data_IF_720362544454
#
_entry.id   IF_720362544454
#
_cell.length_a   1.000
_cell.length_b   1.000
_cell.length_c   1.000
_cell.angle_alpha   90.00
_cell.angle_beta   90.00
_cell.angle_gamma   90.00
#
_symmetry.space_group_name_H-M   'P 1'
#
loop_
_entity.id
_entity.type
_entity.pdbx_description
1 polymer ?
#
# COMPACT_ATOMS: atom_id res chain seq x y z
N UNK A 1 -1.61 -9.68 -0.87
CA UNK A 1 -2.65 -9.99 -1.14
C UNK A 1 -3.55 -9.09 0.25
N UNK A 2 -4.20 -7.95 0.54
CA UNK A 2 -4.81 -7.04 1.76
C UNK A 2 -6.18 -7.16 1.62
N UNK A 3 -6.71 -7.81 2.65
CA UNK A 3 -8.19 -7.54 3.22
C UNK A 3 -8.20 -6.79 4.17
N UNK A 4 -9.08 -5.46 4.85
CA UNK A 4 -9.42 -5.05 5.62
C UNK A 4 -9.26 -3.32 5.87
N UNK A 5 -9.19 -2.75 7.23
CA UNK A 5 -9.19 -1.08 7.11
C UNK A 5 -7.75 -0.73 6.53
N UNK A 6 -7.83 0.77 6.49
CA UNK A 6 -6.11 1.34 5.81
C UNK A 6 -4.80 0.42 6.66
N UNK A 7 -4.94 0.22 7.52
CA UNK A 7 -3.76 -0.29 8.56
C UNK A 7 -3.03 -1.86 8.12
N UNK A 8 -4.39 -2.62 7.65
CA UNK A 8 -4.22 -3.97 7.13
C UNK A 8 -3.57 -4.42 5.56
N UNK A 9 -4.15 -2.81 4.77
CA UNK A 9 -3.73 -2.48 3.63
C UNK A 9 -2.20 -1.83 3.30
N UNK A 10 -2.31 -0.99 4.49
CA UNK A 10 -0.55 -0.72 4.35
C UNK A 10 0.45 -1.48 4.49
N UNK A 11 0.20 -2.38 5.45
CA UNK A 11 0.58 -3.87 5.59
C UNK A 11 0.98 -4.78 4.75
N UNK A 12 -0.27 -5.51 4.03
CA UNK A 12 0.24 -5.66 2.33
C UNK A 12 1.09 -5.36 1.56
N UNK A 13 1.31 -3.97 1.45
CA UNK A 13 1.85 -3.04 0.53
C UNK A 13 3.39 -3.01 1.26
N UNK A 14 4.16 -3.09 2.53
CA UNK A 14 4.94 -3.40 2.66
C UNK A 14 5.54 -4.47 2.74
N UNK A 15 4.88 -5.32 2.81
CA UNK A 15 5.56 -6.68 2.63
C UNK A 15 5.35 -6.98 1.21
N UNK A 16 4.76 -6.78 0.17
CA UNK A 16 4.79 -6.70 -1.24
C UNK A 16 6.52 -6.19 -1.61
N UNK A 17 6.63 -4.98 -1.35
CA UNK A 17 8.17 -3.84 -1.26
C UNK A 17 8.81 -4.84 -0.64
N UNK A 18 8.64 -5.28 0.34
CA UNK A 18 10.14 -5.78 1.06
C UNK A 18 10.64 -6.82 0.75
N UNK A 19 9.66 -7.45 -0.33
CA UNK A 19 9.91 -8.90 -0.75
C UNK A 19 10.86 -8.92 -1.72
N UNK A 20 10.87 -8.07 -2.58
CA UNK A 20 11.60 -7.53 -3.69
C UNK A 20 13.01 -6.69 -3.52
N UNK A 21 12.90 -5.95 -1.94
CA UNK A 21 13.88 -5.14 -1.68
C UNK A 21 14.85 -5.58 -0.54
N UNK A 22 15.85 -5.70 -0.59
CA UNK A 22 16.33 -6.11 0.33
C UNK A 22 16.74 -5.52 1.18
N UNK A 23 17.02 -4.23 1.00
CA UNK A 23 17.26 -3.44 2.83
C UNK A 23 15.98 -3.37 3.48
N UNK A 24 16.63 -2.68 4.87
CA UNK A 24 15.45 -2.48 6.05
C UNK A 24 14.20 -1.28 5.71
N UNK A 25 12.84 -1.92 5.97
CA UNK A 25 12.02 -1.17 5.83
C UNK A 25 11.98 0.49 6.71
N UNK A 26 13.06 1.06 7.20
CA UNK A 26 13.10 2.01 7.99
C UNK A 26 14.35 2.66 6.37
N UNK A 27 15.20 1.99 5.72
CA UNK A 27 15.72 2.70 4.58
C UNK A 27 14.99 3.22 3.80
N UNK A 28 13.44 3.00 3.61
CA UNK A 28 12.89 3.52 2.72
C UNK A 28 12.03 4.74 3.32
N UNK A 29 12.51 5.32 4.36
CA UNK A 29 11.41 6.28 4.95
C UNK A 29 11.69 7.13 3.95
N UNK A 30 10.75 8.19 4.14
CA UNK A 30 10.67 9.44 3.13
C UNK A 30 11.98 10.23 3.80
N UNK A 31 12.92 10.76 2.85
CA UNK A 31 12.26 11.40 1.35
C UNK A 31 12.44 9.84 0.26
N UNK A 32 12.94 8.78 0.71
CA UNK A 32 13.61 7.31 0.11
C UNK A 32 11.81 7.29 -0.68
N UNK A 33 11.84 6.53 -2.35
CA UNK A 33 11.09 6.62 -2.80
C UNK A 33 11.43 5.02 -3.39
N UNK A 34 10.48 4.07 -3.28
CA UNK A 34 10.10 2.84 -3.57
C UNK A 34 9.16 2.98 -4.80
N UNK A 35 10.43 2.76 -6.29
CA UNK A 35 9.83 2.68 -7.49
C UNK A 35 9.95 1.55 -8.04
N UNK A 36 10.79 0.88 -7.75
CA UNK A 36 11.08 -0.54 -8.20
C UNK A 36 9.95 -1.39 -8.14
N UNK A 37 9.81 -2.05 -9.31
CA UNK A 37 8.70 -3.21 -9.45
C UNK A 37 8.51 -3.88 -8.18
N UNK A 38 7.24 -4.22 -7.56
CA UNK A 38 7.25 -5.47 -6.42
C UNK A 38 6.21 -6.22 -6.87
N UNK A 39 5.95 -7.27 -6.05
CA UNK A 39 4.80 -7.91 -6.45
C UNK A 39 3.51 -7.68 -6.42
N UNK A 40 2.56 -8.28 -7.47
CA UNK A 40 1.39 -7.57 -7.80
C UNK A 40 0.22 -7.49 -6.16
N UNK A 41 -0.10 -6.36 -6.13
CA UNK A 41 -0.84 -6.35 -5.00
C UNK A 41 -2.48 -6.09 -5.05
N UNK A 42 -3.48 -7.41 -4.10
CA UNK A 42 -4.99 -7.14 -4.92
C UNK A 42 -5.31 -6.82 -2.81
N UNK A 43 -5.88 -5.45 -3.30
CA UNK A 43 -6.35 -4.46 -1.94
C UNK A 43 -7.87 -4.74 -1.45
N UNK A 44 -8.51 -5.15 -0.96
CA UNK A 44 -9.92 -5.60 -0.95
C UNK A 44 -10.32 -4.56 0.44
N UNK A 45 -10.34 -3.16 0.75
CA UNK A 45 -10.72 -2.58 1.71
C UNK A 45 -12.45 -2.98 2.62
N UNK A 46 -12.15 -2.90 3.57
CA UNK A 46 -13.57 -3.41 4.29
C UNK A 46 -14.40 -2.04 4.91
N UNK A 47 -13.25 -0.63 4.85
CA UNK A 47 -13.63 0.29 5.27
C UNK A 47 -13.55 1.52 4.10
N UNK A 48 -14.18 2.21 3.97
CA UNK A 48 -14.42 3.37 2.76
C UNK A 48 -14.05 4.44 3.60
N UNK A 49 -12.70 4.80 4.17
CA UNK A 49 -12.08 5.93 4.86
C UNK A 49 -11.14 6.47 4.67
N UNK A 50 -10.25 5.70 4.61
CA UNK A 50 -8.79 6.06 4.45
C UNK A 50 -7.69 6.13 2.92
N UNK A 51 -8.59 5.42 1.89
CA UNK A 51 -8.13 5.31 0.43
C UNK A 51 -7.12 4.60 0.44
N UNK A 52 -6.67 4.09 0.87
CA UNK A 52 -5.19 3.32 1.53
C UNK A 52 -5.04 2.30 -0.26
N UNK A 53 -6.40 1.69 -0.33
CA UNK A 53 -6.02 0.79 -1.59
C UNK A 53 -5.70 1.27 -2.78
N UNK A 54 -5.81 2.90 -2.58
CA UNK A 54 -5.41 3.46 -4.51
C UNK A 54 -4.55 4.65 -4.18
N UNK A 55 -3.69 4.67 -2.89
CA UNK A 55 -2.72 5.44 -2.80
C UNK A 55 -1.17 4.90 -2.86
N UNK A 56 -0.07 5.50 -3.57
CA UNK A 56 0.84 5.14 -3.46
C UNK A 56 1.65 5.00 -2.05
N UNK A 57 0.99 5.62 -0.81
CA UNK A 57 1.73 5.62 0.70
C UNK A 57 1.21 4.76 1.16
N UNK A 58 2.00 3.84 2.14
CA UNK A 58 2.30 3.18 2.83
C UNK A 58 2.96 3.57 4.51
N UNK A 59 1.71 3.79 6.03
CA UNK A 59 1.70 4.69 7.38
C UNK A 59 2.74 2.93 8.26
N UNK A 60 4.07 3.22 8.47
CA UNK A 60 4.49 1.88 9.59
C UNK A 60 5.00 2.54 10.86
N UNK A 61 4.43 2.13 11.30
CA UNK A 61 4.26 2.34 13.07
C UNK A 61 5.32 1.43 13.37
N UNK A 62 6.57 1.66 14.01
CA UNK A 62 7.85 0.80 14.75
C UNK A 62 8.19 1.28 15.89
N UNK A 63 7.91 -0.16 16.88
CA UNK A 63 8.15 -0.41 18.12
C UNK A 63 9.46 0.13 18.95
N UNK A 64 10.58 0.18 18.21
CA UNK A 64 11.89 0.74 18.20
C UNK A 64 13.06 1.18 17.72
N UNK A 65 12.96 2.41 17.56
CA UNK A 65 12.10 3.44 18.16
C UNK A 65 10.62 3.87 18.19
N UNK A 66 10.46 3.86 19.14
CA UNK A 66 8.66 4.68 18.50
C UNK A 66 8.38 5.39 17.97
N UNK A 67 8.55 5.35 16.63
CA UNK A 67 8.60 6.52 15.00
C UNK A 67 6.91 5.62 14.55
N UNK A 68 6.34 6.72 14.25
CA UNK A 68 5.44 6.64 12.79
C UNK A 68 6.11 7.11 11.50
N UNK A 69 6.78 6.36 10.31
CA UNK A 69 6.80 7.02 9.61
C UNK A 69 5.90 6.60 7.96
N UNK A 70 6.37 7.46 6.84
CA UNK A 70 5.50 7.15 5.63
C UNK A 70 6.48 6.57 4.94
N UNK A 71 6.46 5.68 4.10
CA UNK A 71 6.60 4.80 3.04
C UNK A 71 6.37 5.24 1.84
N UNK A 72 6.94 5.70 0.35
CA UNK A 72 6.48 6.36 -0.58
C UNK A 72 6.70 5.76 -1.79
N UNK A 73 5.75 5.34 -2.66
CA UNK A 73 6.72 4.54 -4.57
C UNK A 73 6.02 4.56 -5.00
N UNK A 74 5.82 3.86 -6.25
CA UNK A 74 4.69 3.17 -7.27
C UNK A 74 4.95 1.39 -7.20
N UNK A 75 5.90 1.34 -6.38
CA UNK A 75 5.97 -0.16 -5.77
C UNK A 75 4.35 -0.28 -4.47
N UNK A 76 4.11 0.58 -4.14
CA UNK A 76 3.11 0.04 -2.76
C UNK A 76 1.77 0.77 -3.43
N UNK A 77 1.75 0.81 -4.87
CA UNK A 77 0.41 1.13 -5.63
C UNK A 77 -0.31 -0.69 -5.54
N UNK A 78 -1.84 -0.45 -5.05
CA UNK A 78 -2.20 -1.91 -5.71
C UNK A 78 -3.10 -2.24 -7.12
N UNK A 79 -2.20 -3.32 -7.46
CA UNK A 79 -2.60 -3.43 -8.75
C UNK A 79 -4.00 -3.88 -9.23
N UNK A 80 -4.56 -4.02 -7.74
CA UNK A 80 -6.09 -4.29 -8.00
C UNK A 80 -6.69 -3.69 -7.09
N UNK A 81 -7.53 -3.08 -6.92
CA UNK A 81 -8.58 -2.30 -5.55
C UNK A 81 -10.13 -2.58 -5.81
N UNK A 82 -10.36 -3.58 -4.76
CA UNK A 82 -11.92 -4.11 -4.86
C UNK A 82 -12.40 -3.46 -3.57
N UNK A 83 -13.39 -2.41 -3.67
CA UNK A 83 -14.06 -2.04 -3.01
C UNK A 83 -16.24 -2.06 -2.96
N UNK A 84 -16.65 -2.69 -2.35
CA UNK A 84 -18.40 -2.73 -2.63
C UNK A 84 -18.90 -1.45 -1.28
N UNK A 85 -19.16 -0.34 -2.58
CA UNK A 85 -20.04 0.63 -1.71
C UNK A 85 -21.24 0.73 -2.10
N UNK A 86 -21.93 0.26 -1.22
CA UNK A 86 -23.53 0.54 -0.91
C UNK A 86 -24.58 1.68 -2.23
N UNK A 87 -23.70 2.42 -2.67
CA UNK A 87 -23.97 3.40 -3.78
C UNK A 87 -22.77 3.43 -4.83
N UNK A 88 -23.35 2.44 -5.64
CA UNK A 88 -21.83 2.81 -7.08
C UNK A 88 -20.64 2.24 -6.36
N UNK A 89 -20.57 0.59 -7.36
CA UNK A 89 -19.11 0.08 -7.46
C UNK A 89 -18.37 0.30 -8.31
N UNK A 90 -16.91 1.05 -7.59
CA UNK A 90 -15.77 1.26 -8.24
C UNK A 90 -15.24 0.65 -8.33
N UNK A 91 -15.01 -0.25 -9.63
CA UNK A 91 -13.30 -1.23 -9.87
C UNK A 91 -12.45 -0.63 -10.20
N UNK A 92 -11.89 0.00 -9.64
CA UNK A 92 -10.35 0.92 -10.11
C UNK A 92 -9.51 -0.30 -10.43
N UNK A 93 -9.86 -0.76 -11.27
CA UNK A 93 -8.60 -1.34 -11.96
C UNK A 93 -7.47 0.12 -12.75
N UNK A 94 -6.20 -0.07 -11.87
CA UNK A 94 -5.56 1.03 -12.41
C UNK A 94 -5.01 0.26 -13.82
N UNK A 95 -5.94 0.18 -14.87
CA UNK A 95 -4.91 0.56 -15.98
C UNK A 95 -4.79 1.75 -16.73
N UNK A 96 -3.13 1.98 -16.09
CA UNK A 96 -2.33 3.07 -16.52
C UNK A 96 -0.78 2.58 -16.36
N UNK A 97 -0.61 2.14 -17.27
CA UNK A 97 0.89 1.71 -18.04
C UNK A 97 0.41 2.38 -19.03
N UNK A 98 0.61 3.38 -19.19
CA UNK A 98 0.99 4.63 -20.19
C UNK A 98 1.40 5.93 -19.74
#
# INVERSE_FOLDING_TARGET
MGLGGGSCLDLAKAISAMSVHPSHVRDYKQPAQINKSSVPIIQIPTTGGTGSELTKWCVISDTTPCERYNLSGLALLATVAYQRQNRLVSLLIQQLIV
#
